data_IF_431209339036
#
_entry.id   IF_431209339036
#
_cell.length_a   1.000
_cell.length_b   1.000
_cell.length_c   1.000
_cell.angle_alpha   90.00
_cell.angle_beta   90.00
_cell.angle_gamma   90.00
#
_symmetry.space_group_name_H-M   'P 1'
#
loop_
_entity.id
_entity.type
_entity.pdbx_description
1 polymer ?
#
# COMPACT_ATOMS: atom_id res chain seq x y z
N UNK A 1 -4.80 10.46 -6.36
CA UNK A 1 -4.74 10.81 -7.55
C UNK A 1 -3.41 10.30 -8.13
N UNK A 2 -2.55 11.06 -8.10
CA UNK A 2 -0.91 10.87 -8.54
C UNK A 2 -0.17 9.88 -7.57
N UNK A 3 -0.53 9.83 -6.44
CA UNK A 3 0.24 8.62 -5.63
C UNK A 3 -0.40 7.30 -6.59
N UNK A 4 -1.37 7.20 -7.14
CA UNK A 4 -1.98 5.98 -7.09
C UNK A 4 -1.21 5.37 -8.44
N UNK A 5 -1.55 6.57 -9.56
CA UNK A 5 -0.80 6.33 -10.74
C UNK A 5 0.35 5.74 -10.88
N UNK A 6 1.34 6.66 -9.83
CA UNK A 6 2.64 6.14 -9.70
C UNK A 6 3.40 4.67 -9.43
N UNK A 7 2.02 4.19 -8.44
CA UNK A 7 2.33 3.11 -7.98
C UNK A 7 1.96 1.86 -9.01
N UNK A 8 0.49 2.29 -9.73
CA UNK A 8 0.31 1.42 -10.78
C UNK A 8 1.01 1.33 -11.74
N UNK A 9 1.84 2.02 -12.21
CA UNK A 9 2.76 2.85 -13.14
C UNK A 9 4.01 1.89 -12.89
N UNK A 10 4.20 2.05 -11.74
CA UNK A 10 5.36 0.82 -11.05
C UNK A 10 5.24 -0.60 -11.45
N UNK A 11 3.81 -0.98 -10.81
CA UNK A 11 3.61 -2.47 -11.10
C UNK A 11 3.72 -2.97 -11.98
N UNK A 12 2.81 -2.27 -13.25
CA UNK A 12 3.18 -2.68 -14.80
C UNK A 12 4.30 -2.64 -15.21
N UNK A 13 5.14 -1.83 -14.91
CA UNK A 13 6.72 -2.05 -15.29
C UNK A 13 7.75 -2.63 -15.05
N UNK A 14 7.38 -3.29 -13.82
CA UNK A 14 7.78 -4.46 -12.76
C UNK A 14 7.28 -5.83 -13.22
N UNK A 15 6.01 -5.58 -13.72
CA UNK A 15 5.46 -6.96 -13.73
C UNK A 15 4.59 -7.20 -15.17
N UNK A 16 5.56 -7.00 -16.40
CA UNK A 16 4.44 -7.15 -18.09
C UNK A 16 3.72 -8.53 -17.67
N UNK A 17 4.30 -9.10 -17.54
CA UNK A 17 3.23 -10.25 -17.47
C UNK A 17 1.82 -10.27 -16.98
N UNK A 18 1.62 -9.65 -15.85
CA UNK A 18 0.55 -9.37 -14.80
C UNK A 18 -0.30 -7.88 -15.62
N UNK A 19 0.33 -7.28 -15.76
CA UNK A 19 -0.09 -5.84 -16.40
C UNK A 19 -1.41 -6.30 -17.58
N UNK A 20 -1.30 -7.14 -17.97
CA UNK A 20 -2.85 -7.56 -19.25
C UNK A 20 -3.65 -8.58 -18.33
N UNK A 21 -3.10 -9.16 -17.30
CA UNK A 21 -4.30 -10.08 -16.89
C UNK A 21 -5.53 -9.61 -16.20
N UNK A 22 -6.89 -9.80 -16.19
CA UNK A 22 -7.83 -9.24 -15.18
C UNK A 22 -7.81 -9.24 -13.82
N UNK A 23 -7.83 -8.54 -13.18
CA UNK A 23 -7.53 -8.66 -10.88
C UNK A 23 -8.31 -8.33 -9.99
N UNK A 24 -9.70 -7.38 -11.39
CA UNK A 24 -10.91 -6.77 -10.55
C UNK A 24 -11.98 -6.67 -11.51
N UNK A 25 -13.22 -6.12 -11.43
CA UNK A 25 -14.17 -5.30 -11.47
C UNK A 25 -14.53 -3.80 -11.65
N UNK A 26 -15.11 -3.34 -12.39
CA UNK A 26 -15.15 -1.88 -12.99
C UNK A 26 -16.58 -1.96 -13.55
N UNK A 27 -17.14 -1.27 -13.20
CA UNK A 27 -19.00 -1.35 -14.02
C UNK A 27 -19.04 -2.78 -14.57
N UNK A 28 -19.35 -3.57 -13.84
CA UNK A 28 -19.52 -4.89 -14.55
C UNK A 28 -18.63 -5.50 -15.30
N UNK A 29 -17.55 -5.09 -15.85
CA UNK A 29 -16.66 -5.37 -16.84
C UNK A 29 -15.05 -5.51 -15.87
N UNK A 30 -14.52 -7.12 -16.52
CA UNK A 30 -12.75 -7.21 -15.73
C UNK A 30 -12.34 -6.30 -16.06
N UNK A 31 -11.08 -5.62 -15.29
CA UNK A 31 -10.61 -5.09 -15.77
C UNK A 31 -8.57 -5.26 -15.70
N UNK A 32 -7.52 -5.12 -16.02
CA UNK A 32 -6.50 -4.96 -16.14
C UNK A 32 -5.24 -4.05 -15.76
N UNK A 33 -4.67 -4.28 -15.30
CA UNK A 33 -3.50 -3.02 -14.64
C UNK A 33 -3.31 -2.04 -15.39
N UNK A 34 -3.45 -2.16 -16.93
CA UNK A 34 -3.36 -1.37 -17.54
C UNK A 34 -4.75 -0.49 -17.85
N UNK A 35 -5.73 -0.85 -17.79
CA UNK A 35 -6.46 -0.15 -18.28
C UNK A 35 -7.05 0.39 -16.54
N UNK A 36 -6.88 0.07 -15.98
CA UNK A 36 -6.80 0.60 -14.01
C UNK A 36 -6.12 2.12 -14.19
N UNK A 37 -4.43 1.78 -14.76
CA UNK A 37 -3.99 2.79 -14.64
C UNK A 37 -4.26 4.09 -15.47
N UNK A 38 -5.15 3.55 -17.26
CA UNK A 38 -5.18 4.56 -18.28
C UNK A 38 -7.23 5.28 -17.29
N UNK A 39 -7.27 4.46 -16.76
CA UNK A 39 -8.94 5.12 -16.29
C UNK A 39 -8.46 5.72 -14.81
N UNK A 40 -7.37 5.36 -14.51
CA UNK A 40 -6.86 6.82 -12.98
C UNK A 40 -6.31 8.00 -13.45
N UNK A 41 -5.67 7.74 -14.89
CA UNK A 41 -5.16 8.79 -15.24
C UNK A 41 -6.05 10.19 -16.14
N UNK A 42 -7.06 9.57 -16.49
CA UNK A 42 -8.45 10.36 -16.97
C UNK A 42 -9.35 10.62 -15.80
N UNK A 43 -8.68 9.99 -14.69
CA UNK A 43 -10.05 10.32 -13.40
C UNK A 43 -11.40 9.67 -13.74
N UNK A 44 -11.20 8.68 -14.20
CA UNK A 44 -11.95 7.84 -14.78
C UNK A 44 -12.91 6.41 -13.48
N UNK A 45 -13.94 6.65 -12.92
CA UNK A 45 -14.55 5.39 -12.19
C UNK A 45 -13.68 5.01 -11.19
N UNK A 46 -12.59 6.25 -10.48
CA UNK A 46 -11.49 6.64 -9.36
C UNK A 46 -11.88 5.51 -8.42
N UNK A 47 -13.13 5.83 -7.49
CA UNK A 47 -13.44 4.95 -6.56
C UNK A 47 -13.25 3.63 -6.62
N UNK A 48 -13.93 3.18 -7.60
CA UNK A 48 -13.90 1.57 -8.09
C UNK A 48 -13.06 0.90 -8.62
N UNK A 49 -12.08 2.18 -9.03
CA UNK A 49 -10.50 1.33 -9.31
C UNK A 49 -9.62 1.22 -8.19
N UNK A 50 -9.99 1.78 -7.18
CA UNK A 50 -8.99 1.71 -5.94
C UNK A 50 -9.39 0.79 -5.25
N UNK A 51 -10.74 0.72 -5.45
CA UNK A 51 -11.30 -0.53 -4.32
C UNK A 51 -11.11 -1.87 -5.14
N UNK A 52 -10.91 -1.79 -6.42
CA UNK A 52 -10.22 -2.79 -7.03
C UNK A 52 -9.36 -3.24 -7.08
N UNK A 53 -8.06 -1.90 -6.77
CA UNK A 53 -6.86 -2.49 -6.00
C UNK A 53 -6.59 -2.95 -4.45
N UNK A 54 -7.60 -1.89 -4.00
CA UNK A 54 -7.29 -2.83 -2.81
C UNK A 54 -7.56 -4.28 -2.03
N UNK A 55 -8.45 -4.86 -2.75
CA UNK A 55 -8.91 -6.23 -2.76
C UNK A 55 -8.37 -7.15 -3.41
N UNK A 56 -7.22 -6.28 -4.72
CA UNK A 56 -6.26 -7.25 -5.03
C UNK A 56 -5.12 -7.01 -4.24
N UNK A 57 -5.06 -6.54 -2.98
CA UNK A 57 -3.92 -5.96 -2.89
C UNK A 57 -2.09 -5.29 -3.38
N UNK A 58 -2.99 -4.82 -4.34
CA UNK A 58 -2.06 -3.55 -4.87
C UNK A 58 -1.91 -2.87 -4.54
N UNK A 59 -2.81 -2.43 -3.56
CA UNK A 59 -2.84 -1.42 -2.99
C UNK A 59 -2.54 -1.25 -1.28
N UNK A 60 -1.59 -2.18 -0.86
CA UNK A 60 -1.70 -2.23 0.42
C UNK A 60 -1.43 -0.97 1.43
N UNK A 61 -2.34 -0.42 2.60
CA UNK A 61 -2.76 0.30 3.21
C UNK A 61 -0.37 0.71 3.42
N UNK A 62 -0.56 1.94 2.90
CA UNK A 62 0.62 2.62 3.80
C UNK A 62 1.05 2.55 5.09
N UNK A 63 0.48 2.23 5.91
CA UNK A 63 0.42 2.36 7.50
C UNK A 63 -0.45 1.15 7.82
N UNK A 64 -0.32 0.24 7.32
CA UNK A 64 -0.78 -0.70 8.94
C UNK A 64 0.80 -0.20 9.70
N UNK A 65 0.72 0.44 10.22
CA UNK A 65 1.74 1.11 11.36
C UNK A 65 0.65 -0.01 12.80
N UNK A 66 -0.29 -0.10 12.54
CA UNK A 66 -1.28 -0.67 13.67
C UNK A 66 -0.59 -2.13 13.80
N UNK A 67 -0.19 -3.20 13.16
CA UNK A 67 0.94 -4.49 14.02
C UNK A 67 1.82 -3.69 14.22
N UNK A 68 2.93 -3.07 13.56
CA UNK A 68 3.91 -2.50 14.43
C UNK A 68 3.69 -1.88 15.06
N UNK A 69 2.73 -0.84 15.60
CA UNK A 69 2.66 -0.09 17.04
C UNK A 69 2.49 -1.43 17.77
N UNK A 70 1.58 -2.53 17.59
CA UNK A 70 0.87 -3.41 18.67
C UNK A 70 1.57 -4.11 19.07
N UNK A 71 2.94 -4.40 18.02
CA UNK A 71 4.16 -5.10 18.51
C UNK A 71 4.78 -4.51 19.42
N UNK A 72 5.14 -3.15 19.11
CA UNK A 72 5.91 -2.21 20.15
C UNK A 72 5.26 -2.16 21.51
N UNK A 73 3.69 -2.22 21.55
CA UNK A 73 3.24 -2.16 23.05
C UNK A 73 3.58 -3.32 23.70
N UNK A 74 3.30 -4.13 22.74
CA UNK A 74 3.47 -5.84 23.28
C UNK A 74 4.85 -5.36 23.82
N UNK A 75 6.28 -5.40 23.77
CA UNK A 75 7.24 -5.08 24.57
C UNK A 75 7.30 -4.19 25.30
N UNK A 76 6.38 -3.17 25.38
CA UNK A 76 6.84 -2.13 26.73
C UNK A 76 6.10 -3.16 27.79
N UNK A 77 5.24 -3.55 27.42
CA UNK A 77 4.20 -4.44 28.89
C UNK A 77 5.13 -5.42 29.47
N UNK A 78 6.28 -6.50 28.68
CA UNK A 78 6.96 -6.93 29.23
C UNK A 78 7.94 -6.57 29.99
N UNK A 79 7.93 -7.39 31.23
CA UNK A 79 9.21 -7.20 32.18
C UNK A 79 10.92 -7.04 31.75
N UNK A 80 11.29 -5.76 31.91
CA UNK A 80 12.71 -6.25 31.03
C UNK A 80 13.18 -4.63 30.34
N UNK A 81 14.13 -4.71 29.72
CA UNK A 81 14.64 -2.71 29.14
C UNK A 81 13.53 -3.08 28.34
N UNK A 82 13.40 -1.62 27.75
CA UNK A 82 12.56 -1.22 26.90
C UNK A 82 13.44 -0.90 25.61
N UNK A 83 12.46 -1.62 24.49
CA UNK A 83 13.43 -1.22 23.23
C UNK A 83 13.45 -0.21 23.11
N UNK A 84 14.84 0.32 22.01
CA UNK A 84 15.49 1.46 21.83
C UNK A 84 15.08 1.81 20.61
N UNK A 85 15.05 2.91 20.14
CA UNK A 85 14.49 3.44 18.75
C UNK A 85 15.85 4.22 17.97
N UNK A 86 16.41 3.67 17.22
CA UNK A 86 17.63 4.37 16.41
C UNK A 86 17.06 4.75 15.45
N UNK A 87 17.64 5.98 14.75
CA UNK A 87 16.72 6.80 13.89
C UNK A 87 18.59 7.24 13.24
N UNK A 88 18.31 6.81 12.45
CA UNK A 88 19.41 7.41 11.19
C UNK A 88 19.26 8.66 10.58
N UNK A 89 20.60 9.56 11.13
CA UNK A 89 20.43 11.05 11.59
C UNK A 89 20.01 12.06 12.38
N UNK A 90 19.54 11.61 13.41
CA UNK A 90 18.71 12.33 14.90
C UNK A 90 19.31 11.21 15.69
N UNK A 91 19.57 12.58 17.04
CA UNK A 91 20.10 11.42 18.31
C UNK A 91 19.38 10.64 18.71
N UNK A 92 19.71 9.75 19.27
CA UNK A 92 18.68 8.53 20.42
C UNK A 92 17.83 9.05 20.80
N UNK A 93 16.58 8.22 20.67
CA UNK A 93 15.41 8.53 21.64
C UNK A 93 14.90 7.28 22.75
N UNK A 94 14.66 7.46 23.88
CA UNK A 94 14.35 6.58 24.35
C UNK A 94 12.93 6.72 24.99
N UNK A 95 12.20 6.14 24.85
CA UNK A 95 10.66 5.99 25.00
C UNK A 95 10.47 5.44 26.31
N UNK A 96 10.06 6.77 27.61
CA UNK A 96 9.76 6.35 29.10
C UNK A 96 8.25 5.85 29.13
#
# INVERSE_FOLDING_TARGET
MAYQVQKLSRFVAQNPALANLPFGIVKGLPITPRQALDMLSRGESVAEVIQAMDIAGMNPPQEDWRLVEAYYESLLRQPGPKPKIYSIGQPEMTLE
#
